data_IF_253169005503
#
_entry.id   IF_253169005503
#
_cell.length_a   1.000
_cell.length_b   1.000
_cell.length_c   1.000
_cell.angle_alpha   90.00
_cell.angle_beta   90.00
_cell.angle_gamma   90.00
#
_symmetry.space_group_name_H-M   'P 1'
#
loop_
_entity.id
_entity.type
_entity.pdbx_description
1 polymer ?
#
# COMPACT_ATOMS: atom_id res chain seq x y z
N UNK A 1 7.20 9.14 -17.17
CA UNK A 1 7.23 8.21 -17.96
C UNK A 1 8.38 8.32 -18.90
N UNK A 2 9.62 7.22 -18.52
CA UNK A 2 10.60 7.06 -19.68
C UNK A 2 10.39 6.23 -21.33
N UNK A 3 10.27 5.43 -20.87
CA UNK A 3 9.76 4.52 -21.88
C UNK A 3 8.98 3.31 -21.98
N UNK A 4 8.47 3.02 -22.88
CA UNK A 4 7.27 1.57 -23.04
C UNK A 4 8.44 0.17 -22.56
N UNK A 5 8.23 -0.51 -21.84
CA UNK A 5 9.20 -1.72 -21.98
C UNK A 5 8.32 -2.52 -22.96
N UNK A 6 9.60 -3.94 -22.81
CA UNK A 6 8.93 -5.14 -23.68
C UNK A 6 7.92 -6.46 -22.48
N UNK A 7 8.26 -5.65 -21.13
CA UNK A 7 7.06 -6.56 -20.29
C UNK A 7 5.45 -6.12 -20.55
N UNK A 8 5.48 -4.99 -21.64
CA UNK A 8 4.27 -4.08 -21.40
C UNK A 8 4.25 -2.74 -20.33
N UNK A 9 5.31 -2.57 -19.61
CA UNK A 9 4.71 -1.82 -18.20
C UNK A 9 5.65 -0.61 -19.30
N UNK A 10 5.89 0.47 -18.29
CA UNK A 10 6.19 1.89 -18.76
C UNK A 10 7.38 2.05 -17.55
N UNK A 11 8.68 2.01 -18.12
CA UNK A 11 9.90 2.33 -17.11
C UNK A 11 9.34 4.01 -16.74
N UNK A 12 9.16 3.99 -15.25
CA UNK A 12 9.28 5.15 -14.33
C UNK A 12 10.79 6.08 -14.26
N UNK A 13 10.41 6.99 -13.78
CA UNK A 13 11.24 8.38 -12.87
C UNK A 13 10.24 8.95 -12.38
N UNK A 14 9.74 9.43 -11.16
CA UNK A 14 8.92 9.50 -10.27
C UNK A 14 9.75 9.77 -8.98
N UNK A 15 9.18 10.69 -8.05
CA UNK A 15 9.50 10.70 -6.65
C UNK A 15 8.24 10.85 -6.46
N UNK A 16 7.94 9.84 -5.27
CA UNK A 16 6.73 9.24 -4.62
C UNK A 16 6.79 10.27 -3.38
N UNK A 17 6.31 10.99 -2.47
CA UNK A 17 6.19 11.79 -1.28
C UNK A 17 4.54 11.02 -0.42
N UNK A 18 5.07 10.48 1.39
CA UNK A 18 3.72 10.76 1.45
C UNK A 18 2.85 11.86 1.58
N UNK A 19 1.42 12.11 1.98
CA UNK A 19 0.72 12.96 2.53
C UNK A 19 -0.15 12.72 3.87
N UNK A 20 0.95 13.74 4.50
CA UNK A 20 0.26 13.38 5.71
C UNK A 20 -1.38 14.16 6.11
N UNK A 21 -2.20 13.60 7.07
CA UNK A 21 -3.48 13.94 7.18
C UNK A 21 -4.32 13.66 6.72
N UNK A 22 -4.34 12.94 5.53
CA UNK A 22 -5.37 12.22 4.53
C UNK A 22 -5.14 10.92 5.17
N UNK A 23 -5.47 10.09 5.55
CA UNK A 23 -4.95 8.47 6.10
C UNK A 23 -6.50 7.33 6.54
N UNK A 24 -6.11 6.51 5.93
CA UNK A 24 -6.84 4.99 6.57
C UNK A 24 -6.47 4.73 8.16
N UNK A 25 -7.14 3.53 8.39
CA UNK A 25 -6.93 2.96 9.97
C UNK A 25 -6.57 1.76 9.72
N UNK A 26 -6.07 0.85 10.24
CA UNK A 26 -6.14 -0.43 10.09
C UNK A 26 -5.86 -1.04 11.71
N UNK A 27 -6.59 -1.64 12.30
CA UNK A 27 -6.57 -2.08 13.43
C UNK A 27 -6.27 -3.69 13.28
N UNK A 28 -5.61 -4.58 13.62
CA UNK A 28 -5.07 -6.05 13.78
C UNK A 28 -5.08 -6.47 14.96
N UNK A 29 -6.04 -7.56 15.01
CA UNK A 29 -6.05 -8.20 16.81
C UNK A 29 -5.74 -9.62 16.20
N UNK A 30 -5.42 -10.19 17.13
CA UNK A 30 -5.29 -11.85 17.45
C UNK A 30 -6.62 -12.57 17.37
N UNK A 31 -6.65 -13.63 16.97
CA UNK A 31 -8.46 -14.16 16.79
C UNK A 31 -8.06 -15.68 16.67
N UNK A 32 -9.63 -15.94 16.88
CA UNK A 32 -9.62 -17.94 16.92
C UNK A 32 -9.64 -18.27 14.78
N UNK A 33 -9.95 -17.37 14.38
CA UNK A 33 -10.32 -17.71 12.94
C UNK A 33 -9.92 -15.93 12.06
N UNK A 34 -9.37 -16.06 11.12
CA UNK A 34 -8.94 -14.79 10.24
C UNK A 34 -10.77 -14.12 9.61
N UNK A 35 -10.61 -13.19 9.87
CA UNK A 35 -11.83 -12.35 9.58
C UNK A 35 -11.30 -10.98 9.17
N UNK A 36 -12.11 -10.29 8.54
CA UNK A 36 -12.45 -8.89 7.46
C UNK A 36 -13.58 -7.70 7.77
N UNK A 37 -13.71 -6.71 8.05
CA UNK A 37 -14.54 -5.53 8.24
C UNK A 37 -13.88 -4.55 7.96
N UNK A 38 -14.46 -4.03 7.09
CA UNK A 38 -14.51 -2.38 6.73
C UNK A 38 -15.92 -1.73 6.63
N UNK A 39 -15.07 -0.17 6.60
CA UNK A 39 -16.48 0.68 7.08
C UNK A 39 -15.69 2.11 6.55
N UNK A 40 -16.41 3.37 6.41
CA UNK A 40 -16.59 4.15 5.99
C UNK A 40 -16.32 4.69 4.54
N UNK A 41 -15.63 4.64 3.38
CA UNK A 41 -15.44 4.92 1.97
C UNK A 41 -15.12 3.58 1.18
N UNK A 42 -16.07 2.48 2.19
CA UNK A 42 -15.97 1.48 1.24
C UNK A 42 -16.17 1.37 -0.27
N UNK A 43 -15.55 0.14 -1.01
CA UNK A 43 -15.74 0.36 -2.39
C UNK A 43 -16.96 -1.70 -1.93
N UNK A 44 -17.50 -2.13 -2.85
CA UNK A 44 -18.14 -3.48 -3.23
C UNK A 44 -17.15 -4.32 -3.46
N UNK A 45 -15.88 -4.72 -2.61
CA UNK A 45 -14.65 -5.49 -3.24
C UNK A 45 -14.82 -6.50 -1.63
N UNK A 46 -15.17 -8.12 -2.08
CA UNK A 46 -14.87 -8.96 -1.61
C UNK A 46 -13.58 -8.96 -0.87
N UNK A 47 -14.19 -9.55 0.55
CA UNK A 47 -12.94 -9.45 1.50
C UNK A 47 -11.66 -10.37 0.94
N UNK A 48 -11.97 -11.67 0.04
CA UNK A 48 -10.75 -12.62 -0.68
C UNK A 48 -10.30 -11.37 -1.75
N UNK A 49 -10.50 -10.23 -2.43
CA UNK A 49 -9.73 -9.42 -3.03
C UNK A 49 -9.44 -8.50 -2.46
N UNK A 50 -9.59 -8.02 -1.39
CA UNK A 50 -8.96 -7.02 -0.39
C UNK A 50 -7.45 -7.16 -0.22
N UNK A 51 -6.73 -6.19 -0.61
CA UNK A 51 -5.23 -5.90 -0.57
C UNK A 51 -4.59 -6.48 1.13
N UNK A 52 -5.43 -5.76 1.97
CA UNK A 52 -5.57 -5.99 3.33
C UNK A 52 -5.19 -7.70 4.03
N UNK A 53 -6.08 -8.84 3.28
CA UNK A 53 -6.34 -9.77 3.20
C UNK A 53 -5.51 -10.95 2.33
N UNK A 54 -5.15 -9.89 1.31
CA UNK A 54 -4.06 -11.09 0.62
C UNK A 54 -3.20 -10.75 1.30
N UNK A 55 -2.20 -9.27 1.82
CA UNK A 55 -1.45 -9.01 2.78
C UNK A 55 -1.30 -9.91 4.72
N UNK A 56 -2.50 -10.48 5.11
CA UNK A 56 -2.57 -11.30 5.69
C UNK A 56 -2.33 -12.99 5.73
N UNK A 57 -2.81 -13.13 4.42
CA UNK A 57 -2.43 -14.57 3.58
C UNK A 57 -1.01 -14.78 3.37
N UNK A 58 -0.52 -13.32 3.21
CA UNK A 58 0.89 -14.04 2.54
C UNK A 58 1.76 -14.04 3.57
N UNK A 59 1.79 -13.42 5.17
CA UNK A 59 1.84 -13.23 6.08
C UNK A 59 2.08 -14.31 6.37
N UNK A 60 0.94 -15.31 6.99
CA UNK A 60 0.65 -16.47 7.09
C UNK A 60 1.74 -17.67 6.23
N UNK A 61 1.47 -17.91 5.35
CA UNK A 61 2.17 -18.49 4.12
C UNK A 61 3.61 -18.44 4.17
N UNK A 62 3.99 -17.04 4.46
CA UNK A 62 5.84 -17.19 4.29
C UNK A 62 6.60 -17.18 5.66
N UNK A 63 5.62 -16.63 6.49
CA UNK A 63 6.38 -17.10 8.25
C UNK A 63 5.36 -17.15 9.14
N UNK A 64 4.30 -18.29 9.01
CA UNK A 64 3.89 -18.70 9.83
C UNK A 64 2.70 -17.95 11.42
N UNK A 65 2.42 -16.52 10.45
CA UNK A 65 1.39 -15.46 11.02
C UNK A 65 -0.02 -16.41 11.21
N UNK A 66 -0.33 -16.18 13.03
CA UNK A 66 -1.77 -17.09 13.10
C UNK A 66 -2.94 -16.34 12.94
N UNK A 67 -3.44 -16.56 13.12
CA UNK A 67 -4.84 -16.04 13.19
C UNK A 67 -5.34 -14.68 13.39
N UNK A 68 -6.28 -13.70 12.55
CA UNK A 68 -6.29 -12.55 13.26
C UNK A 68 -7.52 -11.79 12.39
N UNK A 69 -7.99 -10.40 13.46
CA UNK A 69 -9.32 -9.71 13.04
C UNK A 69 -8.48 -8.60 12.90
N UNK A 70 -8.69 -8.64 11.18
CA UNK A 70 -8.56 -6.67 10.45
C UNK A 70 -9.99 -6.33 10.75
N UNK A 71 -9.95 -4.99 10.78
CA UNK A 71 -10.61 -3.64 11.13
C UNK A 71 -10.16 -2.71 9.76
N UNK A 72 -10.61 -2.14 8.74
CA UNK A 72 -10.07 -1.12 8.01
C UNK A 72 -11.53 0.02 8.09
N UNK A 73 -10.92 1.63 8.74
CA UNK A 73 -11.97 2.24 8.16
C UNK A 73 -10.95 3.42 7.07
N UNK A 74 -12.28 3.13 6.31
CA UNK A 74 -11.32 3.57 4.58
C UNK A 74 -12.00 5.28 5.05
N UNK A 75 -10.95 6.61 4.67
CA UNK A 75 -11.36 7.61 4.68
C UNK A 75 -10.17 8.00 3.24
N UNK A 76 -9.20 7.17 2.14
CA UNK A 76 -8.80 7.47 1.34
C UNK A 76 -9.67 7.06 0.39
N UNK A 77 -10.77 7.61 -0.65
CA UNK A 77 -11.04 7.56 -1.92
C UNK A 77 -10.40 6.22 -2.58
N UNK A 78 -11.01 5.37 -3.16
CA UNK A 78 -10.83 4.33 -3.98
C UNK A 78 -10.35 5.09 -5.48
N UNK A 79 -9.43 4.43 -5.83
CA UNK A 79 -9.29 4.81 -7.25
C UNK A 79 -8.97 6.18 -7.64
N UNK A 80 -8.24 6.91 -6.43
CA UNK A 80 -7.80 8.29 -6.23
C UNK A 80 -6.32 8.74 -6.99
N UNK A 81 -5.56 7.31 -7.40
CA UNK A 81 -4.32 7.22 -7.50
C UNK A 81 -2.98 7.93 -5.96
N UNK A 82 -3.51 7.90 -5.24
CA UNK A 82 -3.29 7.99 -3.69
C UNK A 82 -2.48 6.80 -2.81
N UNK A 83 -2.51 5.37 -3.79
CA UNK A 83 -2.08 4.64 -2.92
C UNK A 83 -2.73 3.66 -1.92
N UNK A 84 -4.24 4.18 -1.51
CA UNK A 84 -4.69 4.33 -0.13
C UNK A 84 -4.53 2.50 0.13
N UNK A 85 -5.28 1.77 -0.85
CA UNK A 85 -4.97 0.11 -0.52
C UNK A 85 -3.85 -0.37 -0.48
N UNK A 86 -3.09 -0.03 -0.88
CA UNK A 86 -1.68 -0.28 -1.04
C UNK A 86 -1.06 0.21 0.29
N UNK A 87 -0.95 1.10 0.78
CA UNK A 87 -0.97 1.92 2.60
C UNK A 87 -1.59 0.76 2.99
N UNK A 88 -3.10 0.56 2.97
CA UNK A 88 -3.62 -0.74 3.94
C UNK A 88 -2.75 -1.59 4.09
N UNK A 89 -2.71 -2.42 3.03
CA UNK A 89 -2.07 -3.63 2.59
C UNK A 89 -0.48 -3.88 3.40
N UNK A 90 0.26 -2.22 3.51
CA UNK A 90 1.50 -2.50 4.07
C UNK A 90 0.95 -2.18 5.53
N UNK A 91 0.53 -1.30 6.09
CA UNK A 91 0.66 -1.65 7.61
C UNK A 91 -0.48 -2.92 7.95
N UNK A 92 -0.82 -3.49 7.91
CA UNK A 92 -1.56 -4.98 7.37
C UNK A 92 -0.21 -5.50 7.91
N UNK A 93 1.08 -5.95 6.80
CA UNK A 93 2.48 -6.78 6.61
C UNK A 93 3.01 -6.02 8.42
N UNK A 94 3.35 -4.83 8.42
CA UNK A 94 3.73 -4.28 9.71
C UNK A 94 3.36 -4.43 10.91
N UNK A 95 1.72 -4.43 11.28
CA UNK A 95 1.38 -4.76 12.34
C UNK A 95 1.21 -6.17 12.62
N UNK A 96 1.45 -7.08 11.60
CA UNK A 96 1.93 -8.71 11.63
C UNK A 96 3.17 -8.72 12.10
N UNK A 97 4.00 -8.42 11.25
CA UNK A 97 5.47 -8.07 11.99
C UNK A 97 5.45 -7.64 13.80
N UNK A 98 5.05 -6.99 13.94
CA UNK A 98 4.99 -6.11 15.49
C UNK A 98 4.47 -7.41 16.68
N UNK A 99 2.86 -7.74 15.85
CA UNK A 99 1.87 -8.28 16.40
C UNK A 99 2.67 -9.70 16.96
N UNK A 100 3.03 -10.87 16.12
CA UNK A 100 3.36 -11.70 16.07
C UNK A 100 5.21 -12.11 16.18
N UNK A 101 5.61 -10.73 16.76
CA UNK A 101 7.20 -10.49 17.25
C UNK A 101 8.36 -11.10 15.86
N UNK A 102 7.72 -11.09 14.26
CA UNK A 102 8.69 -12.06 13.63
C UNK A 102 10.03 -10.99 13.19
N UNK A 103 10.17 -9.95 13.51
CA UNK A 103 11.48 -8.95 14.04
C UNK A 103 12.02 -9.22 12.08
N UNK A 104 11.39 -8.98 11.37
CA UNK A 104 11.21 -9.03 9.59
C UNK A 104 12.22 -8.23 9.32
N UNK A 105 13.81 -8.43 8.66
CA UNK A 105 14.94 -6.97 8.56
C UNK A 105 13.84 -6.33 7.78
N UNK A 106 13.96 -5.10 7.31
CA UNK A 106 13.46 -3.83 6.55
C UNK A 106 13.17 -4.63 5.31
N UNK A 107 14.19 -5.23 4.38
CA UNK A 107 13.86 -5.97 2.98
C UNK A 107 13.02 -6.46 2.86
N UNK A 108 13.03 -7.34 3.99
CA UNK A 108 12.01 -9.03 3.58
C UNK A 108 10.77 -8.12 3.76
N UNK A 109 10.37 -7.14 4.73
CA UNK A 109 8.97 -6.27 4.77
C UNK A 109 9.08 -5.76 3.22
N UNK A 110 9.54 -5.00 2.41
CA UNK A 110 9.58 -4.38 1.17
C UNK A 110 9.66 -5.50 0.25
N UNK A 111 9.86 -6.53 0.00
CA UNK A 111 9.82 -7.80 -0.83
C UNK A 111 8.43 -8.05 -0.09
N UNK A 112 7.92 -8.44 0.65
CA UNK A 112 6.39 -8.52 0.82
C UNK A 112 5.56 -7.67 0.77
N UNK A 113 5.53 -6.48 0.83
CA UNK A 113 4.93 -5.60 -0.04
C UNK A 113 4.86 -5.40 -1.17
N UNK A 114 5.69 -5.47 -2.06
CA UNK A 114 6.32 -5.45 -3.21
C UNK A 114 5.11 -6.85 -4.00
N UNK A 115 5.11 -7.78 -3.18
CA UNK A 115 4.53 -9.04 -4.18
C UNK A 115 2.67 -8.23 -4.30
N UNK A 116 2.80 -7.56 -3.07
CA UNK A 116 1.35 -7.00 -3.48
C UNK A 116 0.78 -6.28 -4.71
N UNK A 117 1.83 -5.50 -4.90
CA UNK A 117 1.63 -4.24 -5.67
C UNK A 117 2.87 -3.82 -5.74
N UNK A 118 2.76 -2.86 -6.71
CA UNK A 118 4.21 -2.24 -7.49
C UNK A 118 4.36 -0.74 -6.32
N UNK A 119 3.03 0.27 -5.79
CA UNK A 119 3.31 0.53 -5.11
C UNK A 119 3.46 0.71 -3.29
N UNK A 120 2.76 -0.35 -3.58
CA UNK A 120 3.05 -1.11 -2.00
C UNK A 120 4.50 -0.87 -0.88
N UNK A 121 5.40 -1.22 -1.74
CA UNK A 121 6.61 -1.56 -0.91
C UNK A 121 6.88 -0.22 -0.55
N UNK A 122 6.28 1.39 -1.21
CA UNK A 122 6.73 2.79 -0.66
C UNK A 122 6.10 2.93 0.90
N UNK A 123 5.42 2.07 0.95
CA UNK A 123 4.92 2.67 2.37
C UNK A 123 5.40 2.03 3.15
N UNK A 124 6.51 1.21 3.35
CA UNK A 124 6.99 0.56 4.13
C UNK A 124 8.41 1.39 4.66
N UNK A 125 8.76 2.45 3.74
CA UNK A 125 9.58 3.53 4.17
C UNK A 125 8.59 4.71 4.74
N UNK A 126 7.78 4.97 4.00
CA UNK A 126 6.71 5.78 4.19
C UNK A 126 7.43 7.46 3.87
N UNK A 127 8.87 7.48 3.08
CA UNK A 127 9.70 8.82 3.20
C UNK A 127 9.47 9.13 1.60
N UNK A 128 9.83 10.23 1.26
CA UNK A 128 10.06 10.86 -0.15
C UNK A 128 11.59 10.14 -0.38
N UNK A 129 11.01 9.48 -1.94
CA UNK A 129 11.94 8.21 -2.25
C UNK A 129 11.79 8.67 -3.92
N UNK A 130 13.11 8.69 -4.88
CA UNK A 130 12.73 8.61 -6.09
C UNK A 130 12.57 7.33 -6.39
N UNK A 131 11.97 6.63 -7.40
CA UNK A 131 11.00 5.56 -7.94
C UNK A 131 11.39 5.45 -9.33
N UNK A 132 12.38 4.38 -9.33
CA UNK A 132 12.42 3.88 -10.76
C UNK A 132 12.17 2.54 -11.23
N UNK A 133 12.24 1.84 -12.26
CA UNK A 133 11.83 0.74 -13.10
C UNK A 133 10.31 0.88 -13.43
N UNK A 134 9.80 0.11 -12.67
CA UNK A 134 8.08 0.14 -12.49
C UNK A 134 7.71 1.29 -11.46
N UNK A 135 8.28 1.47 -10.89
CA UNK A 135 8.33 2.17 -9.33
C UNK A 135 9.04 0.84 -8.07
N UNK A 136 9.61 -0.29 -8.27
CA UNK A 136 10.50 -0.50 -7.42
C UNK A 136 11.42 -0.16 -6.67
N UNK A 137 12.42 0.24 -7.35
CA UNK A 137 14.01 0.37 -7.38
C UNK A 137 13.53 2.23 -6.52
N UNK A 138 13.57 1.95 -5.11
CA UNK A 138 13.49 3.40 -4.25
C UNK A 138 14.85 3.65 -4.17
N UNK A 139 15.17 4.48 -4.40
CA UNK A 139 15.94 5.47 -3.64
C UNK A 139 15.36 6.81 -2.68
N UNK A 140 15.95 7.13 -1.49
CA UNK A 140 15.77 8.07 -0.10
C UNK A 140 15.99 9.35 -0.94
N UNK A 141 15.32 10.09 -1.22
CA UNK A 141 15.59 11.74 -1.54
C UNK A 141 15.14 12.69 0.18
N UNK A 142 16.33 13.60 0.13
CA UNK A 142 16.16 14.81 0.95
C UNK A 142 15.17 15.79 0.08
N UNK A 143 14.01 15.65 0.89
CA UNK A 143 13.23 17.13 0.68
C UNK A 143 12.34 18.11 1.64
N UNK A 144 12.53 18.56 1.29
CA UNK A 144 12.20 19.59 2.41
C UNK A 144 10.65 20.43 1.94
N UNK A 145 9.71 20.06 2.34
CA UNK A 145 8.90 20.49 2.03
C UNK A 145 7.45 20.74 2.78
N UNK A 146 8.55 22.01 3.78
CA UNK A 146 7.53 22.95 4.73
C UNK A 146 6.82 23.68 4.45
N UNK A 147 6.11 24.03 4.75
CA UNK A 147 5.18 25.46 4.16
C UNK A 147 4.66 25.29 2.80
N UNK A 148 4.87 23.95 2.21
CA UNK A 148 3.92 23.78 1.38
C UNK A 148 2.50 22.88 1.48
N UNK A 149 1.39 23.05 0.61
CA UNK A 149 -0.07 22.84 0.58
C UNK A 149 -0.04 21.92 -0.75
N UNK A 150 -0.57 21.01 0.18
CA UNK A 150 -1.43 20.13 -1.26
C UNK A 150 -3.18 19.98 -1.12
N UNK A 151 -3.21 20.45 -2.41
CA UNK A 151 -5.06 20.34 -2.62
C UNK A 151 -5.50 18.90 -3.18
N UNK A 152 -5.99 18.05 -2.49
CA UNK A 152 -5.87 16.85 -3.58
C UNK A 152 -7.86 16.85 -3.90
N UNK A 153 -7.50 16.97 -5.21
CA UNK A 153 -9.44 16.85 -5.65
C UNK A 153 -9.27 15.33 -6.35
N UNK A 154 -10.28 15.13 -5.59
CA UNK A 154 -10.80 13.46 -6.35
C UNK A 154 -12.40 13.85 -6.91
N UNK A 155 -12.40 14.63 -8.70
CA UNK A 155 -13.99 13.95 -9.15
C UNK A 155 -14.51 12.26 -9.04
N UNK A 156 -15.72 12.24 -9.37
CA UNK A 156 -16.85 11.52 -9.33
C UNK A 156 -16.45 10.23 -10.54
N UNK A 157 -15.81 11.15 -10.99
CA UNK A 157 -15.19 10.24 -12.33
C UNK A 157 -13.93 9.29 -11.78
N UNK A 158 -13.99 8.15 -12.51
CA UNK A 158 -12.66 6.89 -12.43
C UNK A 158 -11.84 6.44 -13.40
N UNK A 159 -10.63 6.92 -13.06
CA UNK A 159 -9.85 6.04 -14.60
C UNK A 159 -9.06 5.00 -14.41
N UNK A 160 -9.33 3.92 -14.87
CA UNK A 160 -7.88 2.61 -14.41
C UNK A 160 -6.78 3.24 -14.86
N UNK A 161 -5.72 2.66 -13.62
CA UNK A 161 -4.20 2.64 -14.12
C UNK A 161 -3.99 2.44 -15.61
N UNK A 162 -4.62 1.55 -16.21
CA UNK A 162 -3.81 1.06 -17.15
C UNK A 162 -4.44 1.63 -18.62
N UNK A 163 -5.35 2.83 -18.35
CA UNK A 163 -6.00 3.93 -19.44
C UNK A 163 -4.96 5.61 -18.74
N UNK A 164 -4.47 5.31 -17.35
CA UNK A 164 -3.85 6.66 -17.16
C UNK A 164 -2.64 6.71 -17.89
N UNK A 165 -2.06 5.34 -17.68
CA UNK A 165 -0.57 4.72 -18.65
C UNK A 165 -0.73 4.45 -20.04
N UNK A 166 -2.26 5.11 -20.82
CA UNK A 166 -1.84 4.10 -21.94
C UNK A 166 -1.82 5.62 -22.75
#
# INVERSE_FOLDING_TARGET
>A
MLRRREDGYHELATVMIPVYGLYDVVEVEYAAQTSFRACGLTADCPAADNLCMKAVRLMQVRYGAGDVSVALDKRIPFGAGLGGGSSDATAVILALDELFGLKLPERELIDCAAALGSDTAFFVRNTPQLCTGRGEVMTPVKLDLQGLWIAVVKPDCGVSTREAYA
#
